data_IF_642958996069
#
_entry.id   IF_642958996069
#
_cell.length_a   1.000
_cell.length_b   1.000
_cell.length_c   1.000
_cell.angle_alpha   90.00
_cell.angle_beta   90.00
_cell.angle_gamma   90.00
#
_symmetry.space_group_name_H-M   'P 1'
#
loop_
_entity.id
_entity.type
_entity.pdbx_description
1 polymer ?
#
# COMPACT_ATOMS: atom_id res chain seq x y z
N UNK A 1 6.65 -7.82 -7.98
CA UNK A 1 6.18 -7.22 -7.43
C UNK A 1 6.86 -8.00 -5.97
N UNK A 2 7.10 -7.27 -4.44
CA UNK A 2 7.53 -7.59 -3.32
C UNK A 2 6.08 -8.52 -2.51
N UNK A 3 6.72 -8.89 -1.89
CA UNK A 3 5.70 -9.60 -0.68
C UNK A 3 5.06 -9.06 0.25
N UNK A 4 5.40 -7.63 0.45
CA UNK A 4 4.99 -6.60 1.47
C UNK A 4 4.23 -6.19 0.84
N UNK A 5 3.99 -5.76 -0.49
CA UNK A 5 2.96 -5.02 -1.54
C UNK A 5 1.58 -6.36 -1.78
N UNK A 6 1.82 -7.32 -1.47
CA UNK A 6 0.27 -8.61 -2.08
C UNK A 6 0.11 -8.57 0.05
N UNK A 7 0.84 -8.10 0.71
CA UNK A 7 0.41 -8.52 2.07
C UNK A 7 -0.38 -6.74 2.64
N UNK A 8 0.31 -5.76 1.81
CA UNK A 8 -0.35 -4.16 2.18
C UNK A 8 -1.98 -4.14 1.18
N UNK A 9 -1.92 -4.91 0.24
CA UNK A 9 -2.62 -5.53 -0.84
C UNK A 9 -4.34 -5.84 -0.02
N UNK A 10 -3.90 -7.04 0.67
CA UNK A 10 -4.71 -7.87 1.29
C UNK A 10 -5.12 -7.05 2.71
N UNK A 11 -4.10 -6.47 3.23
CA UNK A 11 -4.46 -5.56 4.68
C UNK A 11 -5.06 -4.42 4.39
N UNK A 12 -5.04 -3.56 2.72
CA UNK A 12 -6.15 -2.70 2.98
C UNK A 12 -7.77 -3.23 1.98
N UNK A 13 -7.71 -4.28 1.59
CA UNK A 13 -9.26 -5.04 1.20
C UNK A 13 -9.71 -5.80 2.64
N UNK A 14 -9.02 -5.87 3.49
CA UNK A 14 -9.30 -6.35 4.68
C UNK A 14 -9.92 -5.14 5.54
N UNK A 15 -9.80 -3.38 5.14
CA UNK A 15 -9.90 -2.62 6.29
C UNK A 15 -8.83 -2.53 6.99
N UNK A 16 -7.66 -3.19 6.89
CA UNK A 16 -6.88 -3.39 8.33
C UNK A 16 -6.18 -1.72 8.01
N UNK A 17 -5.64 -1.46 6.57
CA UNK A 17 -4.71 -0.52 6.28
C UNK A 17 -5.39 0.39 5.30
N UNK A 18 -5.37 1.58 5.92
CA UNK A 18 -6.44 3.15 5.12
C UNK A 18 -5.51 4.19 4.26
N UNK A 19 -6.34 4.88 3.30
CA UNK A 19 -5.22 5.31 2.10
C UNK A 19 -4.50 6.16 2.99
N UNK A 20 -5.14 6.84 3.99
CA UNK A 20 -4.14 7.63 4.56
C UNK A 20 -2.42 6.90 4.56
N UNK A 21 -2.59 5.81 5.64
CA UNK A 21 -1.80 5.31 5.55
C UNK A 21 -0.66 4.60 4.48
N UNK A 22 -1.41 4.39 3.51
CA UNK A 22 -1.08 3.94 2.54
C UNK A 22 0.26 5.51 1.79
N UNK A 23 -0.77 6.31 2.49
CA UNK A 23 0.17 7.87 1.11
C UNK A 23 1.36 7.91 2.19
N UNK A 24 1.13 7.91 3.60
CA UNK A 24 2.33 8.25 4.28
C UNK A 24 3.58 7.27 4.17
N UNK A 25 2.97 6.25 3.49
CA UNK A 25 4.03 5.04 3.46
C UNK A 25 4.87 5.88 1.91
N UNK A 26 4.05 6.16 1.08
CA UNK A 26 4.58 6.60 0.03
C UNK A 26 5.53 8.05 0.11
N UNK A 27 5.17 8.92 1.13
CA UNK A 27 5.49 9.86 1.53
C UNK A 27 7.21 9.53 2.14
N UNK A 28 7.29 8.38 2.90
CA UNK A 28 8.58 8.10 3.67
C UNK A 28 8.77 6.86 3.00
N UNK A 29 9.11 7.35 1.48
CA UNK A 29 9.75 6.14 0.05
C UNK A 29 9.36 4.85 0.68
N UNK A 30 8.59 4.40 1.55
CA UNK A 30 8.88 2.70 1.64
C UNK A 30 8.13 2.43 0.43
N UNK A 31 7.02 2.47 -0.14
CA UNK A 31 6.39 2.55 -1.31
C UNK A 31 6.59 3.22 -2.44
N UNK A 32 6.56 2.81 -3.72
CA UNK A 32 6.51 3.72 -4.68
C UNK A 32 5.05 4.41 -5.29
N UNK A 33 4.99 5.57 -6.11
CA UNK A 33 3.79 5.44 -6.47
C UNK A 33 2.84 4.47 -7.48
N UNK A 34 3.43 4.01 -8.05
CA UNK A 34 3.07 2.34 -8.86
C UNK A 34 2.52 1.59 -8.06
N UNK A 35 3.63 0.87 -6.66
CA UNK A 35 3.03 -0.16 -5.99
C UNK A 35 1.90 0.38 -4.97
N UNK A 36 1.74 1.60 -4.89
CA UNK A 36 0.47 2.63 -4.28
C UNK A 36 -0.72 2.21 -4.93
N UNK A 37 -0.30 2.42 -6.02
CA UNK A 37 -1.67 2.40 -7.38
C UNK A 37 -1.89 0.86 -7.21
N UNK A 38 -1.59 0.09 -7.31
CA UNK A 38 -1.69 -1.57 -7.36
C UNK A 38 -2.23 -1.94 -5.93
N UNK A 39 -1.96 -1.18 -5.17
CA UNK A 39 -2.75 -1.74 -3.29
C UNK A 39 -4.20 -1.15 -3.64
N UNK A 40 -4.60 -0.11 -4.20
CA UNK A 40 -5.43 0.63 -4.39
C UNK A 40 -6.87 0.38 -5.33
N UNK A 41 -6.12 -0.35 -6.34
CA UNK A 41 -6.77 -1.17 -7.46
C UNK A 41 -7.67 -2.57 -7.47
#
# INVERSE_FOLDING_TARGET
MSILIESLKRLYNANKVTIEKLQQMIDDERISKDEYRYIIT
#
